data_IF_285204485087
#
_entry.id   IF_285204485087
#
_cell.length_a   1.000
_cell.length_b   1.000
_cell.length_c   1.000
_cell.angle_alpha   90.00
_cell.angle_beta   90.00
_cell.angle_gamma   90.00
#
_symmetry.space_group_name_H-M   'P 1'
#
loop_
_entity.id
_entity.type
_entity.pdbx_description
1 polymer ?
#
# COMPACT_ATOMS: atom_id res chain seq x y z
N UNK A 1 -16.19 4.90 18.15
CA UNK A 1 -15.65 5.58 18.22
C UNK A 1 -15.95 7.32 17.60
N UNK A 2 -16.28 7.88 18.16
CA UNK A 2 -16.18 9.58 17.38
C UNK A 2 -14.83 9.54 16.34
N UNK A 3 -15.12 10.05 14.97
CA UNK A 3 -14.01 10.01 14.23
C UNK A 3 -12.67 10.75 14.72
N UNK A 4 -13.39 12.12 15.43
CA UNK A 4 -12.42 12.53 16.22
C UNK A 4 -11.57 12.15 16.71
N UNK A 5 -11.56 11.01 17.60
CA UNK A 5 -10.77 10.33 18.49
C UNK A 5 -9.61 8.97 17.88
N UNK A 6 -9.91 9.14 16.48
CA UNK A 6 -9.09 8.53 15.86
C UNK A 6 -7.57 9.61 15.61
N UNK A 7 -7.42 10.06 16.64
CA UNK A 7 -5.79 10.97 16.88
C UNK A 7 -4.84 10.93 16.01
N UNK A 8 -4.14 9.36 15.76
CA UNK A 8 -3.55 8.96 14.97
C UNK A 8 -3.38 7.62 14.06
N UNK A 9 -4.45 7.50 13.49
CA UNK A 9 -4.65 6.13 12.97
C UNK A 9 -3.83 6.53 11.52
N UNK A 10 -2.98 5.73 11.29
CA UNK A 10 -2.29 5.12 9.69
C UNK A 10 -3.01 5.30 8.52
N UNK A 11 -4.08 4.45 8.98
CA UNK A 11 -4.77 3.62 8.22
C UNK A 11 -5.98 2.80 8.76
N UNK A 12 -7.59 3.39 8.09
CA UNK A 12 -8.53 2.36 8.32
C UNK A 12 -9.50 1.57 7.22
N UNK A 13 -9.55 0.58 7.30
CA UNK A 13 -10.03 -0.57 6.49
C UNK A 13 -11.32 -0.50 7.00
N UNK A 14 -12.23 -0.23 6.13
CA UNK A 14 -13.75 0.01 6.18
C UNK A 14 -14.53 -1.33 5.37
N UNK A 15 -14.93 -2.78 5.62
CA UNK A 15 -15.81 -2.99 4.52
C UNK A 15 -17.09 -2.72 4.55
N UNK A 16 -17.84 -2.40 3.38
CA UNK A 16 -18.62 -2.32 2.66
C UNK A 16 -19.58 -3.28 1.89
N UNK A 17 -19.07 -4.80 2.34
CA UNK A 17 -19.77 -5.81 1.48
C UNK A 17 -21.45 -5.82 1.58
N UNK A 18 -22.27 -5.53 2.70
CA UNK A 18 -23.51 -5.16 3.22
C UNK A 18 -24.22 -4.11 2.33
N UNK A 19 -22.94 -2.79 2.65
CA UNK A 19 -23.50 -1.45 2.60
C UNK A 19 -23.25 -1.08 1.12
N UNK A 20 -22.62 -1.40 0.31
CA UNK A 20 -22.16 -1.00 -1.00
C UNK A 20 -23.05 0.47 -1.51
N UNK A 21 -24.33 0.15 -1.10
CA UNK A 21 -25.18 1.64 -1.16
C UNK A 21 -24.62 2.63 -0.66
N UNK A 22 -24.02 2.66 0.27
CA UNK A 22 -23.21 3.89 1.47
C UNK A 22 -21.80 4.62 0.41
N UNK A 23 -21.03 3.36 -0.34
CA UNK A 23 -19.78 4.04 -0.35
C UNK A 23 -19.61 5.37 -1.26
N UNK A 24 -20.47 6.05 -2.17
CA UNK A 24 -20.54 6.97 -2.69
C UNK A 24 -20.52 8.63 -1.85
N UNK A 25 -21.48 8.11 -1.07
CA UNK A 25 -22.11 9.03 0.18
C UNK A 25 -20.72 9.35 1.34
N UNK A 26 -20.46 7.83 1.47
CA UNK A 26 -19.15 7.90 2.66
C UNK A 26 -17.99 8.61 2.10
N UNK A 27 -17.83 8.57 1.01
CA UNK A 27 -16.41 8.71 -0.26
C UNK A 27 -16.92 10.25 -0.02
N UNK A 28 -17.50 10.95 -0.50
CA UNK A 28 -18.26 12.22 -0.45
C UNK A 28 -17.61 13.05 0.51
N UNK A 29 -18.53 12.63 1.85
CA UNK A 29 -18.47 12.98 3.19
C UNK A 29 -17.02 13.22 3.73
N UNK A 30 -16.59 12.04 3.69
CA UNK A 30 -14.62 12.12 3.79
C UNK A 30 -13.95 12.91 3.36
N UNK A 31 -14.14 13.03 1.80
CA UNK A 31 -13.72 13.48 1.15
C UNK A 31 -13.58 15.12 1.52
N UNK A 32 -14.39 15.73 2.00
CA UNK A 32 -14.48 17.71 2.53
C UNK A 32 -13.48 17.92 3.92
N UNK A 33 -12.94 16.53 4.70
CA UNK A 33 -12.14 16.96 5.50
C UNK A 33 -11.15 17.03 5.18
N UNK A 34 -10.47 16.75 3.71
CA UNK A 34 -8.95 16.94 2.98
C UNK A 34 -7.99 16.98 3.62
N UNK A 35 -8.03 16.29 5.04
CA UNK A 35 -6.89 15.52 5.35
C UNK A 35 -6.79 13.92 5.33
N UNK A 36 -7.52 13.51 4.32
CA UNK A 36 -7.40 11.61 3.98
C UNK A 36 -7.62 11.41 2.63
N UNK A 37 -6.54 10.60 2.22
CA UNK A 37 -6.35 9.67 1.33
C UNK A 37 -7.42 8.53 1.32
N UNK A 38 -8.18 8.29 0.41
CA UNK A 38 -9.13 7.65 0.63
C UNK A 38 -9.13 6.60 -0.83
N UNK A 39 -9.13 5.54 -0.77
CA UNK A 39 -9.18 4.50 -2.20
C UNK A 39 -10.51 3.20 -2.14
N UNK A 40 -10.97 2.60 -2.39
CA UNK A 40 -11.47 1.53 -3.00
C UNK A 40 -11.34 0.28 -3.41
N UNK A 41 -11.42 -1.00 -2.89
CA UNK A 41 -10.58 -2.05 -3.24
C UNK A 41 -11.77 -2.66 -3.97
N UNK A 42 -11.93 -2.53 -5.02
CA UNK A 42 -13.64 -3.12 -5.64
C UNK A 42 -13.49 -5.10 -5.50
N UNK A 43 -12.71 -5.96 -5.49
CA UNK A 43 -12.63 -7.27 -4.75
C UNK A 43 -12.83 -7.19 -3.44
N UNK A 44 -11.81 -6.84 -2.56
CA UNK A 44 -12.45 -6.66 -0.99
C UNK A 44 -13.62 -6.14 -0.54
N UNK A 45 -14.16 -5.40 -1.55
CA UNK A 45 -14.97 -4.29 -1.19
C UNK A 45 -15.08 -3.25 0.00
N UNK A 46 -13.78 -2.58 -0.24
CA UNK A 46 -13.54 -2.12 1.07
C UNK A 46 -12.84 -0.83 1.16
N UNK A 47 -13.42 -0.10 1.98
CA UNK A 47 -12.75 1.62 1.73
C UNK A 47 -11.86 1.81 2.87
N UNK A 48 -10.75 2.20 2.14
CA UNK A 48 -9.65 2.45 3.04
C UNK A 48 -9.14 4.01 2.79
N UNK A 49 -8.71 4.18 4.18
CA UNK A 49 -9.21 5.73 4.63
C UNK A 49 -7.59 5.31 5.27
N UNK A 50 -6.95 6.22 4.46
CA UNK A 50 -5.29 7.09 5.26
C UNK A 50 -5.52 8.28 5.53
N UNK A 51 -4.61 8.65 6.27
CA UNK A 51 -3.84 10.11 6.45
C UNK A 51 -3.50 10.32 5.50
N UNK A 52 -3.37 11.78 4.32
CA UNK A 52 -3.35 12.19 3.17
C UNK A 52 -1.58 12.41 3.39
N UNK A 53 -0.96 11.91 2.12
CA UNK A 53 -0.14 11.80 1.77
C UNK A 53 1.11 10.54 2.44
N UNK A 54 0.05 9.52 3.19
CA UNK A 54 0.84 8.86 4.22
C UNK A 54 0.71 7.30 3.43
N UNK A 55 1.76 6.96 2.54
CA UNK A 55 1.70 5.73 1.86
C UNK A 55 2.98 5.09 2.19
N UNK A 56 3.02 3.68 2.05
CA UNK A 56 4.19 3.21 2.28
C UNK A 56 5.41 3.45 1.85
N UNK A 57 5.40 4.19 1.03
CA UNK A 57 6.53 4.89 0.18
C UNK A 57 7.18 6.38 0.70
N UNK A 58 6.13 6.79 1.42
CA UNK A 58 6.77 8.49 2.22
C UNK A 58 7.14 8.58 3.59
N UNK A 59 6.50 6.67 4.10
CA UNK A 59 6.70 6.10 5.31
C UNK A 59 8.48 6.03 5.17
N UNK A 60 9.00 5.12 4.19
CA UNK A 60 10.36 4.91 4.03
C UNK A 60 11.29 5.54 3.68
N UNK A 61 10.67 6.75 2.82
CA UNK A 61 11.23 8.38 2.55
C UNK A 61 11.69 8.99 3.56
N UNK A 62 10.66 9.22 4.50
CA UNK A 62 10.30 10.24 5.79
C UNK A 62 11.28 9.61 6.72
N UNK A 63 11.56 8.35 6.93
CA UNK A 63 12.11 7.81 8.18
C UNK A 63 13.46 6.57 7.72
N UNK A 64 13.88 6.73 7.06
CA UNK A 64 14.84 5.71 6.88
C UNK A 64 15.50 6.45 5.24
N UNK A 65 15.07 7.27 4.41
CA UNK A 65 15.47 8.05 3.32
C UNK A 65 15.59 7.39 1.91
N UNK A 66 16.58 7.70 1.26
CA UNK A 66 16.44 7.36 -0.30
C UNK A 66 17.23 5.89 -0.11
N UNK A 67 17.36 4.97 -1.65
CA UNK A 67 18.11 4.22 -1.30
C UNK A 67 17.95 2.73 -0.74
N UNK A 68 16.75 2.25 -1.09
CA UNK A 68 15.78 0.98 -0.38
C UNK A 68 15.69 -0.15 -1.53
N UNK A 69 15.76 -1.05 -1.14
CA UNK A 69 15.02 -2.66 -1.90
C UNK A 69 13.26 -2.52 -1.39
N UNK A 70 12.42 -2.56 -2.43
CA UNK A 70 11.38 -2.80 -2.13
C UNK A 70 10.89 -4.26 -2.40
N UNK A 71 9.78 -5.02 -1.81
CA UNK A 71 9.47 -6.05 -1.88
C UNK A 71 7.55 -5.53 -1.54
N UNK A 72 6.65 -6.38 -2.70
CA UNK A 72 5.52 -5.53 -2.42
C UNK A 72 4.89 -7.27 -3.25
N UNK A 73 3.80 -6.62 -3.12
CA UNK A 73 2.56 -7.73 -4.54
C UNK A 73 0.75 -7.35 -4.33
N UNK A 74 1.03 -5.94 -3.80
CA UNK A 74 -0.56 -5.29 -4.10
C UNK A 74 -0.30 -4.08 -4.42
N UNK A 75 -1.25 -3.27 -4.91
CA UNK A 75 -1.45 -1.97 -5.48
C UNK A 75 -1.10 -0.43 -5.06
N UNK A 76 -1.04 -1.00 -3.53
CA UNK A 76 -0.31 -0.28 -2.43
C UNK A 76 1.00 0.06 -2.41
N UNK A 77 1.59 -1.05 -3.30
CA UNK A 77 3.51 -0.84 -3.34
C UNK A 77 4.13 -0.20 -4.72
N UNK A 78 2.76 -0.04 -5.64
CA UNK A 78 3.21 0.85 -6.35
C UNK A 78 3.87 2.36 -6.39
N UNK A 79 3.50 3.06 -5.77
CA UNK A 79 4.33 4.17 -5.07
C UNK A 79 5.54 3.48 -4.28
N UNK A 80 5.54 2.76 -3.63
CA UNK A 80 6.75 2.26 -3.01
C UNK A 80 7.71 1.59 -4.03
N UNK A 81 7.32 1.06 -5.16
CA UNK A 81 8.49 0.31 -6.13
C UNK A 81 9.29 1.62 -6.94
N UNK A 82 7.99 2.56 -7.60
CA UNK A 82 8.98 3.85 -8.02
C UNK A 82 9.70 5.03 -7.37
N UNK A 83 9.92 4.64 -5.71
CA UNK A 83 11.04 5.12 -5.27
C UNK A 83 11.87 4.14 -4.92
N UNK A 84 11.85 2.92 -4.64
CA UNK A 84 12.84 1.67 -4.66
C UNK A 84 13.94 2.09 -5.52
N UNK A 85 15.31 1.63 -5.61
CA UNK A 85 16.66 1.38 -6.06
C UNK A 85 16.30 -0.18 -7.35
N UNK A 86 15.22 -1.28 -6.18
CA UNK A 86 14.84 -2.30 -7.39
C UNK A 86 14.43 -2.70 -6.57
N UNK A 87 12.95 -3.28 -7.34
CA UNK A 87 11.24 -3.74 -7.04
C UNK A 87 11.56 -5.19 -7.32
N UNK A 88 10.93 -5.86 -6.40
CA UNK A 88 11.37 -7.13 -6.13
C UNK A 88 9.32 -7.48 -5.71
N UNK A 89 8.49 -7.90 -7.60
CA UNK A 89 7.24 -8.15 -7.01
C UNK A 89 7.57 -9.57 -6.40
N UNK A 90 6.36 -10.41 -5.12
CA UNK A 90 6.11 -11.06 -4.98
C UNK A 90 4.10 -10.87 -5.12
N UNK A 91 4.63 -12.52 -6.22
CA UNK A 91 2.99 -13.41 -6.56
C UNK A 91 2.78 -12.43 -7.91
N UNK A 92 1.84 -12.38 -8.82
CA UNK A 92 1.27 -12.55 -9.92
C UNK A 92 0.53 -10.93 -10.15
N UNK A 93 0.26 -10.25 -9.56
CA UNK A 93 -0.90 -9.28 -9.12
C UNK A 93 -0.01 -8.06 -10.53
N UNK A 94 -0.84 -8.14 -11.39
CA UNK A 94 -0.58 -7.55 -13.10
C UNK A 94 -0.45 -5.91 -12.85
N UNK A 95 -0.98 -5.16 -12.41
CA UNK A 95 -0.36 -3.63 -12.42
C UNK A 95 0.21 -3.38 -11.51
N UNK A 96 1.23 -4.55 -10.96
CA UNK A 96 2.87 -4.51 -9.89
C UNK A 96 3.74 -4.32 -11.03
N UNK A 97 3.58 -5.41 -12.19
CA UNK A 97 4.59 -5.63 -12.99
C UNK A 97 5.11 -4.84 -13.44
N UNK A 98 4.89 -3.89 -14.38
CA UNK A 98 5.59 -2.48 -14.89
C UNK A 98 6.25 -1.69 -14.14
N UNK A 99 6.72 -2.08 -12.82
CA UNK A 99 7.02 -1.20 -11.82
C UNK A 99 8.17 -1.64 -11.20
N UNK A 100 8.09 -3.75 -11.13
CA UNK A 100 9.18 -4.35 -10.35
C UNK A 100 10.39 -4.42 -11.62
N UNK A 101 11.69 -4.37 -10.74
CA UNK A 101 12.79 -5.26 -11.98
C UNK A 101 12.41 -7.02 -11.60
N UNK A 102 11.94 -7.58 -10.78
CA UNK A 102 11.97 -9.09 -10.35
C UNK A 102 10.36 -9.28 -9.84
N UNK A 103 10.22 -10.69 -10.43
CA UNK A 103 9.17 -11.55 -10.22
C UNK A 103 9.68 -12.19 -9.24
N UNK A 104 8.89 -12.64 -8.33
CA UNK A 104 8.93 -13.81 -7.41
C UNK A 104 7.80 -14.52 -7.39
N UNK A 105 7.72 -16.12 -6.93
CA UNK A 105 6.78 -16.81 -6.47
C UNK A 105 6.69 -16.55 -5.23
N UNK A 106 4.98 -16.80 -4.12
CA UNK A 106 5.03 -16.29 -3.24
C UNK A 106 5.26 -16.95 -1.89
N UNK A 107 6.52 -17.62 -2.28
CA UNK A 107 6.99 -18.61 -1.44
C UNK A 107 7.92 -18.71 -0.45
N UNK A 108 7.92 -18.71 1.20
CA UNK A 108 8.58 -17.76 2.37
C UNK A 108 10.23 -18.41 2.04
N UNK A 109 10.46 -19.31 1.58
CA UNK A 109 12.16 -19.69 0.95
C UNK A 109 12.47 -18.79 0.09
N UNK A 110 11.92 -18.59 -1.01
CA UNK A 110 12.03 -17.97 -2.37
C UNK A 110 12.36 -16.80 -1.93
N UNK A 111 11.32 -16.12 -1.00
CA UNK A 111 11.55 -14.25 -0.69
C UNK A 111 12.51 -14.50 0.28
N UNK A 112 12.69 -15.73 1.23
CA UNK A 112 14.12 -15.17 2.26
C UNK A 112 15.36 -15.57 1.47
N UNK A 113 15.77 -16.29 0.32
CA UNK A 113 16.62 -17.00 -0.63
C UNK A 113 17.04 -15.10 -1.54
N UNK A 114 15.41 -14.29 -1.55
CA UNK A 114 16.10 -13.49 -2.30
C UNK A 114 16.44 -12.18 -1.72
N UNK A 115 15.94 -12.19 -0.40
CA UNK A 115 16.51 -11.12 0.27
C UNK A 115 17.56 -11.11 1.00
N UNK A 116 18.61 -12.15 1.43
CA UNK A 116 20.01 -12.51 1.17
C UNK A 116 20.66 -12.26 0.28
N UNK A 117 19.91 -12.62 -0.92
CA UNK A 117 20.97 -12.00 -2.07
C UNK A 117 21.20 -10.31 -2.33
N UNK A 118 20.27 -9.96 -2.27
CA UNK A 118 19.66 -8.96 -2.53
C UNK A 118 20.91 -7.82 -1.28
N UNK A 119 20.77 -8.31 0.17
CA UNK A 119 21.40 -7.79 1.05
C UNK A 119 23.25 -8.06 0.71
N UNK A 120 23.63 -9.02 -0.02
CA UNK A 120 24.80 -8.61 -0.54
C UNK A 120 25.40 -8.19 -1.57
N UNK A 121 24.04 -7.56 -2.35
CA UNK A 121 23.96 -6.65 -3.68
C UNK A 121 24.36 -5.38 -3.09
N UNK A 122 23.29 -5.06 -2.55
CA UNK A 122 23.47 -3.60 -2.24
C UNK A 122 23.63 -3.28 -0.63
#
# INVERSE_FOLDING_TARGET
MPIQELNNPIKVVTPLVEHENLREDLIFNLTKLRCLDLSYHDIERCLYINANGVTKASTVLNHFGKDFVAFGNDQNDIPLFKNALYGVQVGDFSYLKDFADENILPVSTVIAEKIKLLFEKF
#
